data_IF_899897730909
#
_entry.id   IF_899897730909
#
_cell.length_a   1.000
_cell.length_b   1.000
_cell.length_c   1.000
_cell.angle_alpha   90.00
_cell.angle_beta   90.00
_cell.angle_gamma   90.00
#
_symmetry.space_group_name_H-M   'P 1'
#
loop_
_entity.id
_entity.type
_entity.pdbx_description
1 polymer ?
#
# COMPACT_ATOMS: atom_id res chain seq x y z
N UNK A 1 3.22 -20.49 1.86
CA UNK A 1 2.26 -20.98 2.93
C UNK A 1 1.95 -19.55 2.95
N UNK A 2 0.73 -18.84 3.75
CA UNK A 2 0.22 -17.51 3.74
C UNK A 2 0.80 -17.14 4.93
N UNK A 3 1.78 -16.18 5.07
CA UNK A 3 2.26 -16.07 6.05
C UNK A 3 1.21 -14.56 6.60
N UNK A 4 0.63 -15.03 7.65
CA UNK A 4 -0.54 -14.01 8.03
C UNK A 4 0.54 -12.87 8.93
N UNK A 5 1.78 -12.91 9.20
CA UNK A 5 2.32 -12.15 9.94
C UNK A 5 2.74 -11.05 8.94
N UNK A 6 3.26 -11.32 7.72
CA UNK A 6 3.81 -10.29 7.01
C UNK A 6 2.00 -9.84 6.25
N UNK A 7 1.08 -10.25 6.22
CA UNK A 7 -0.36 -9.63 5.24
C UNK A 7 -0.59 -8.64 6.84
N UNK A 8 -0.24 -9.14 7.79
CA UNK A 8 -0.63 -8.33 9.23
C UNK A 8 0.45 -6.80 9.16
N UNK A 9 1.49 -7.12 8.77
CA UNK A 9 2.54 -5.75 8.91
C UNK A 9 2.46 -5.19 7.65
N UNK A 10 2.20 -5.88 6.69
CA UNK A 10 1.39 -4.50 5.50
C UNK A 10 0.67 -4.15 5.49
N UNK A 11 -0.72 -4.76 6.22
CA UNK A 11 -2.29 -4.20 6.26
C UNK A 11 -1.83 -2.93 7.27
N UNK A 12 -1.69 -2.94 8.50
CA UNK A 12 -0.78 -2.05 9.88
C UNK A 12 -0.26 -0.80 8.62
N UNK A 13 0.79 -0.80 8.36
CA UNK A 13 1.77 -0.15 7.40
C UNK A 13 0.71 0.33 5.95
N UNK A 14 0.38 -0.13 5.52
CA UNK A 14 -0.50 0.64 4.39
C UNK A 14 -1.69 1.21 5.29
N UNK A 15 -2.16 0.90 6.39
CA UNK A 15 -3.59 1.73 6.76
C UNK A 15 -2.95 2.82 7.53
N UNK A 16 -1.98 2.88 8.14
CA UNK A 16 -0.94 4.05 8.58
C UNK A 16 -0.78 4.97 7.57
N UNK A 17 -0.22 4.85 6.58
CA UNK A 17 0.28 5.25 5.66
C UNK A 17 -0.63 6.20 4.95
N UNK A 18 -1.97 5.29 4.73
CA UNK A 18 -2.79 6.28 4.20
C UNK A 18 -4.19 6.70 5.11
N UNK A 19 -4.07 6.73 6.62
CA UNK A 19 -4.43 7.61 6.83
C UNK A 19 -3.37 9.28 6.91
N UNK A 20 -2.24 8.95 7.21
CA UNK A 20 -1.47 9.95 7.47
C UNK A 20 -1.56 10.97 6.00
N UNK A 21 -1.77 10.12 4.49
CA UNK A 21 -1.64 11.21 3.60
C UNK A 21 -3.79 11.18 3.33
N UNK A 22 -4.61 10.04 2.94
CA UNK A 22 -5.45 10.55 2.57
C UNK A 22 -6.58 10.98 3.77
N UNK A 23 -6.46 10.96 5.01
CA UNK A 23 -7.29 11.49 5.90
C UNK A 23 -6.60 12.77 6.26
N UNK A 24 -5.50 13.32 6.52
CA UNK A 24 -4.67 14.38 7.13
C UNK A 24 -4.81 15.61 5.27
N UNK A 25 -4.32 14.94 4.69
CA UNK A 25 -4.32 16.29 3.68
C UNK A 25 -5.96 15.99 2.87
N UNK A 26 -6.23 15.28 2.47
CA UNK A 26 -7.90 15.22 1.88
C UNK A 26 -9.26 15.00 2.54
N UNK A 27 -9.22 14.85 3.99
CA UNK A 27 -10.02 14.89 4.86
C UNK A 27 -11.06 13.60 4.61
N UNK A 28 -10.47 12.61 4.09
CA UNK A 28 -11.66 11.00 3.81
C UNK A 28 -11.73 10.22 4.94
N UNK A 29 -12.88 9.84 5.32
CA UNK A 29 -13.32 9.44 6.87
C UNK A 29 -12.64 8.00 7.19
N UNK A 30 -12.43 7.99 7.85
CA UNK A 30 -11.87 6.63 8.70
C UNK A 30 -12.02 5.16 7.74
N UNK A 31 -13.71 5.24 7.82
CA UNK A 31 -14.03 3.69 7.33
C UNK A 31 -13.60 3.48 5.71
N UNK A 32 -14.00 4.91 5.21
CA UNK A 32 -13.22 4.21 3.68
C UNK A 32 -11.98 4.38 3.13
N UNK A 33 -10.82 4.72 4.20
CA UNK A 33 -9.76 4.56 4.75
C UNK A 33 -9.14 3.24 4.71
N UNK A 34 -9.93 2.58 5.43
CA UNK A 34 -10.00 1.37 6.38
C UNK A 34 -10.01 0.55 4.71
N UNK A 35 -11.09 0.65 3.89
CA UNK A 35 -11.88 -0.10 2.79
C UNK A 35 -10.77 0.39 2.08
N UNK A 36 -10.14 1.07 1.57
CA UNK A 36 -8.86 1.45 0.91
C UNK A 36 -7.46 0.32 1.14
N UNK A 37 -7.51 0.42 2.37
CA UNK A 37 -6.02 -0.10 2.85
C UNK A 37 -6.35 -1.72 2.89
N UNK A 38 -7.66 -2.31 2.77
CA UNK A 38 -8.13 -3.55 2.75
C UNK A 38 -7.71 -4.48 1.26
N UNK A 39 -8.38 -3.28 0.45
CA UNK A 39 -7.71 -3.54 -0.56
C UNK A 39 -6.50 -3.66 -1.38
N UNK A 40 -6.27 -2.40 -1.09
CA UNK A 40 -4.73 -2.08 -1.38
C UNK A 40 -3.78 -2.98 -0.63
N UNK A 41 -4.01 -3.63 0.28
CA UNK A 41 -3.41 -4.61 0.78
C UNK A 41 -3.22 -6.20 -0.02
N UNK A 42 -4.38 -6.53 -0.28
CA UNK A 42 -4.61 -7.55 -0.89
C UNK A 42 -4.07 -7.81 -2.80
N UNK A 43 -4.16 -6.42 -3.12
CA UNK A 43 -3.58 -6.48 -4.67
C UNK A 43 -2.03 -6.42 -4.35
N UNK A 44 -1.49 -5.26 -3.38
CA UNK A 44 -0.26 -5.23 -3.32
C UNK A 44 0.51 -6.71 -2.95
N UNK A 45 -0.48 -7.72 -1.99
CA UNK A 45 0.36 -8.57 -1.66
C UNK A 45 0.41 -9.68 -2.76
N UNK A 46 -0.51 -9.77 -3.88
CA UNK A 46 -0.30 -10.34 -5.25
C UNK A 46 0.58 -10.17 -5.71
N UNK A 47 0.57 -8.55 -6.24
CA UNK A 47 1.89 -8.34 -6.81
C UNK A 47 3.64 -8.85 -6.07
N UNK A 48 3.87 -8.31 -4.94
CA UNK A 48 4.31 -9.27 -4.52
C UNK A 48 5.39 -10.76 -4.32
N UNK A 49 4.22 -11.40 -4.22
CA UNK A 49 3.90 -12.90 -4.28
C UNK A 49 4.28 -13.74 -5.61
N UNK A 50 3.20 -12.99 -6.37
CA UNK A 50 2.94 -13.51 -7.39
C UNK A 50 4.03 -13.15 -8.88
N UNK A 51 4.03 -11.63 -8.95
CA UNK A 51 4.51 -10.93 -10.09
C UNK A 51 6.16 -10.77 -9.83
N UNK A 52 6.56 -10.47 -8.27
CA UNK A 52 8.04 -10.70 -8.37
C UNK A 52 8.63 -11.41 -7.23
N UNK A 53 8.01 -12.68 -7.20
CA UNK A 53 8.43 -13.86 -6.45
C UNK A 53 10.03 -14.21 -6.56
N UNK A 54 10.71 -13.64 -7.19
CA UNK A 54 11.79 -13.83 -7.23
C UNK A 54 12.95 -13.01 -6.35
N UNK A 55 14.00 -13.27 -5.41
CA UNK A 55 14.12 -12.62 -4.63
C UNK A 55 15.78 -11.77 -5.15
N UNK A 56 15.84 -11.41 -6.75
CA UNK A 56 16.48 -10.55 -7.10
C UNK A 56 15.73 -9.04 -7.79
N UNK A 57 14.49 -9.05 -7.51
CA UNK A 57 13.33 -8.05 -8.19
C UNK A 57 12.80 -7.07 -6.76
N UNK A 58 13.79 -6.59 -6.17
CA UNK A 58 13.29 -6.00 -4.76
C UNK A 58 12.84 -4.59 -5.03
N UNK A 59 13.94 -4.10 -5.70
CA UNK A 59 12.91 -2.61 -5.81
C UNK A 59 12.00 -2.45 -7.40
N UNK A 60 11.96 -3.22 -8.08
CA UNK A 60 10.62 -3.47 -8.83
C UNK A 60 9.14 -3.42 -7.87
N UNK A 61 9.95 -4.14 -7.15
CA UNK A 61 8.36 -5.27 -6.75
C UNK A 61 7.54 -3.71 -5.58
N UNK A 62 9.00 -2.91 -4.97
CA UNK A 62 8.25 -1.67 -4.43
C UNK A 62 8.00 -0.50 -5.32
N UNK A 63 8.28 -0.74 -6.06
CA UNK A 63 7.85 0.87 -6.86
C UNK A 63 6.50 0.31 -7.58
N UNK A 64 5.91 -0.85 -8.06
CA UNK A 64 5.31 -1.40 -8.27
C UNK A 64 3.69 -0.93 -7.43
N UNK A 65 4.29 -1.75 -5.97
CA UNK A 65 3.17 -1.53 -4.99
C UNK A 65 3.14 0.08 -4.51
N UNK A 66 4.05 1.21 -4.90
CA UNK A 66 3.68 2.58 -4.69
C UNK A 66 2.68 2.82 -5.60
N UNK A 67 2.68 2.75 -7.29
CA UNK A 67 2.38 2.74 -8.15
C UNK A 67 0.59 1.99 -8.30
N UNK A 68 1.01 1.11 -8.06
CA UNK A 68 -0.37 0.26 -7.50
C UNK A 68 -1.78 1.04 -6.59
N UNK A 69 -0.63 1.28 -5.23
CA UNK A 69 -1.30 2.32 -3.97
C UNK A 69 -2.39 3.76 -4.42
N UNK A 70 -1.02 4.08 -5.40
CA UNK A 70 -1.70 5.67 -6.06
C UNK A 70 -3.17 5.12 -7.04
N UNK A 71 -2.53 4.16 -7.46
CA UNK A 71 -3.98 4.33 -8.79
C UNK A 71 -5.17 3.41 -8.24
N UNK A 72 -5.30 2.23 -6.98
CA UNK A 72 -6.24 2.26 -6.29
C UNK A 72 -7.02 3.27 -5.70
N UNK A 73 -6.08 4.57 -5.41
CA UNK A 73 -6.57 5.37 -4.39
C UNK A 73 -7.78 6.98 -5.43
N UNK A 74 -6.72 6.83 -6.37
CA UNK A 74 -7.60 7.23 -7.79
C UNK A 74 -8.62 6.67 -8.35
N UNK A 75 -8.25 5.11 -8.33
CA UNK A 75 -10.05 5.05 -9.11
C UNK A 75 -11.14 5.01 -7.69
N UNK A 76 -10.71 4.89 -6.50
CA UNK A 76 -11.71 4.70 -5.67
C UNK A 76 -12.45 6.54 -5.59
N UNK A 77 -11.56 7.71 -5.97
CA UNK A 77 -12.07 8.64 -5.89
C UNK A 77 -12.97 8.99 -6.86
N UNK A 78 -13.28 7.99 -8.14
CA UNK A 78 -14.13 7.87 -9.19
C UNK A 78 -15.39 7.26 -8.82
N UNK A 79 -15.23 6.29 -8.27
CA UNK A 79 -15.79 4.96 -8.05
C UNK A 79 -17.28 5.21 -6.81
N UNK A 80 -16.25 5.86 -5.64
CA UNK A 80 -17.00 5.67 -4.21
C UNK A 80 -16.94 7.29 -3.52
N UNK A 81 -18.49 7.51 -3.74
CA UNK A 81 -19.16 8.87 -2.98
C UNK A 81 -18.71 9.10 -1.66
N UNK A 82 -17.97 10.30 -1.78
CA UNK A 82 -17.17 10.94 -0.60
C UNK A 82 -15.47 10.45 -0.57
N UNK A 83 -14.92 9.80 -1.04
CA UNK A 83 -13.56 9.80 -1.62
C UNK A 83 -12.83 10.54 -2.34
N UNK A 84 -11.79 11.40 -1.72
CA UNK A 84 -11.31 12.69 -2.18
C UNK A 84 -9.76 12.41 -2.41
N UNK A 85 -9.07 12.44 -3.53
CA UNK A 85 -7.56 12.22 -3.99
C UNK A 85 -7.31 13.37 -4.88
N UNK A 86 -6.45 14.27 -4.17
CA UNK A 86 -5.36 14.89 -4.75
C UNK A 86 -4.23 14.33 -5.56
N UNK A 87 -4.15 15.05 -6.63
CA UNK A 87 -2.87 14.38 -7.66
C UNK A 87 -1.46 14.62 -6.25
N UNK A 88 -1.48 15.72 -5.37
CA UNK A 88 -0.28 15.67 -4.23
C UNK A 88 -0.30 14.58 -3.31
N UNK A 89 -1.27 14.22 -3.21
CA UNK A 89 -1.72 12.86 -1.61
C UNK A 89 -1.36 12.03 -2.35
N UNK A 90 -2.32 11.64 -3.80
CA UNK A 90 -1.71 10.07 -4.39
C UNK A 90 0.03 10.20 -4.68
N UNK A 91 0.62 10.91 -4.93
CA UNK A 91 1.77 10.99 -5.25
C UNK A 91 2.45 11.14 -3.65
N UNK A 92 2.02 11.64 -3.02
CA UNK A 92 3.09 11.40 -1.18
C UNK A 92 2.65 9.91 -0.85
N UNK A 93 1.46 9.32 -1.30
CA UNK A 93 1.16 7.89 -0.81
C UNK A 93 1.92 7.11 -1.45
N UNK A 94 2.14 7.39 -3.13
CA UNK A 94 2.95 6.37 -3.23
C UNK A 94 4.58 6.35 -3.06
N UNK A 95 4.93 7.82 -2.97
CA UNK A 95 6.04 7.97 -1.93
C UNK A 95 6.58 7.06 -1.12
N UNK A 96 5.29 7.40 0.06
CA UNK A 96 5.51 6.92 1.24
C UNK A 96 5.46 5.36 1.31
N UNK A 97 4.76 4.60 0.25
CA UNK A 97 4.44 2.94 0.36
C UNK A 97 5.85 2.56 -0.07
N UNK A 98 6.82 3.54 -1.21
CA UNK A 98 7.69 2.51 -1.65
C UNK A 98 8.71 2.98 -0.74
N UNK A 99 9.04 4.18 -0.24
CA UNK A 99 10.11 4.05 0.97
C UNK A 99 9.77 2.90 2.72
N UNK A 100 8.73 3.02 2.51
CA UNK A 100 7.92 2.24 3.82
C UNK A 100 8.32 0.98 3.32
N UNK A 101 8.17 0.44 2.29
CA UNK A 101 8.00 -1.08 1.50
C UNK A 101 9.82 -1.32 1.10
N UNK A 102 10.67 -0.32 1.06
CA UNK A 102 12.34 -0.52 0.87
C UNK A 102 12.48 -0.97 2.24
N UNK A 103 12.00 -0.02 3.70
CA UNK A 103 12.89 -0.19 4.85
C UNK A 103 11.90 -1.68 5.35
N UNK A 104 10.85 -1.76 5.32
CA UNK A 104 10.28 -2.87 6.12
C UNK A 104 10.25 -4.08 5.16
N UNK A 105 10.97 -4.32 3.79
CA UNK A 105 11.23 -5.44 3.51
C UNK A 105 12.42 -5.88 4.36
N UNK A 106 13.54 -5.39 4.79
CA UNK A 106 14.45 -5.81 5.54
C UNK A 106 14.11 -6.77 6.77
N UNK A 107 13.39 -6.08 7.46
CA UNK A 107 12.72 -6.86 8.65
C UNK A 107 11.49 -8.30 8.28
N UNK A 108 10.91 -7.80 6.92
CA UNK A 108 10.00 -9.10 6.46
C UNK A 108 10.58 -10.20 5.98
N UNK A 109 11.95 -10.27 5.86
CA UNK A 109 12.49 -11.25 4.68
C UNK A 109 13.10 -12.39 6.30
N UNK A 110 13.48 -11.71 7.75
CA UNK A 110 14.26 -12.26 8.63
C UNK A 110 13.11 -13.35 8.82
N UNK A 111 11.97 -13.05 9.03
CA UNK A 111 11.09 -14.53 9.48
C UNK A 111 10.65 -15.61 8.44
N UNK A 112 11.35 -15.42 6.93
CA UNK A 112 10.96 -16.35 5.62
C UNK A 112 12.52 -17.36 5.89
N UNK A 113 13.26 -17.44 6.42
CA UNK A 113 14.32 -18.52 6.53
C UNK A 113 13.92 -19.19 7.77
#
# INVERSE_FOLDING_TARGET
MLNVTYLLIKFVSTLVLSLLTLTLFDSNPFSLVLLYALITTGINFFISTRVFASDDIRTPAVFAEGISSMAIAWVMSFVIPGFRSTFLTLFALACAVILTGYFLHNLLVLETK
#
